data_IF_004294962170
#
_entry.id   IF_004294962170
#
_cell.length_a   1.000
_cell.length_b   1.000
_cell.length_c   1.000
_cell.angle_alpha   90.00
_cell.angle_beta   90.00
_cell.angle_gamma   90.00
#
_symmetry.space_group_name_H-M   'P 1'
#
loop_
_entity.id
_entity.type
_entity.pdbx_description
1 polymer ?
#
# COMPACT_ATOMS: atom_id res chain seq x y z
N UNK A 1 -1.04 5.04 -0.01
CA UNK A 1 0.31 4.69 0.59
C UNK A 1 0.06 3.70 1.94
N UNK A 2 -1.20 4.45 2.61
CA UNK A 2 -1.55 3.45 3.47
C UNK A 2 -1.70 2.00 3.32
N UNK A 3 -2.24 1.16 2.38
CA UNK A 3 -2.25 -0.22 2.26
C UNK A 3 -0.80 -1.01 1.72
N UNK A 4 0.25 0.36 1.01
CA UNK A 4 1.42 -0.17 1.01
C UNK A 4 2.45 -0.46 2.32
N UNK A 5 1.98 0.85 2.99
CA UNK A 5 3.05 1.12 4.33
C UNK A 5 4.27 1.65 3.91
N UNK A 6 4.20 2.33 2.71
CA UNK A 6 5.11 3.22 1.73
C UNK A 6 5.91 4.46 2.13
N UNK A 7 6.84 4.96 1.82
CA UNK A 7 7.27 5.91 1.65
C UNK A 7 6.48 6.91 0.88
N UNK A 8 6.25 8.44 0.60
CA UNK A 8 6.07 9.11 0.30
C UNK A 8 7.00 9.33 -1.57
N UNK A 9 7.91 9.02 -1.56
CA UNK A 9 9.30 8.94 -2.06
C UNK A 9 8.98 7.76 -2.63
N UNK A 10 8.98 6.58 -2.06
CA UNK A 10 8.67 5.26 -2.90
C UNK A 10 7.57 5.24 -4.10
N UNK A 11 6.59 5.76 -3.67
CA UNK A 11 5.11 5.78 -4.43
C UNK A 11 5.53 6.62 -5.48
N UNK A 12 6.30 7.74 -5.64
CA UNK A 12 6.46 8.95 -6.55
C UNK A 12 6.96 7.98 -7.41
N UNK A 13 8.14 6.47 -7.22
CA UNK A 13 8.85 6.00 -8.19
C UNK A 13 8.08 4.84 -8.76
N UNK A 14 6.89 4.87 -8.27
CA UNK A 14 6.01 3.62 -8.48
C UNK A 14 5.95 3.93 -10.54
N UNK A 15 6.27 2.92 -11.03
CA UNK A 15 5.40 2.77 -12.68
C UNK A 15 4.32 1.84 -12.92
N UNK A 16 3.79 2.02 -13.78
CA UNK A 16 2.71 0.91 -14.09
C UNK A 16 3.46 -0.42 -14.82
N UNK A 17 4.55 -0.29 -14.61
CA UNK A 17 5.24 -1.72 -15.57
C UNK A 17 5.21 -2.66 -14.08
N UNK A 18 5.48 -1.98 -12.91
CA UNK A 18 5.89 -2.28 -11.21
C UNK A 18 4.41 -2.65 -10.79
N UNK A 19 3.22 -2.73 -11.17
CA UNK A 19 1.42 -3.41 -11.05
C UNK A 19 1.31 -4.11 -11.63
N UNK A 20 1.21 -5.53 -11.35
CA UNK A 20 0.40 -6.86 -12.02
C UNK A 20 -0.58 -7.40 -10.79
N UNK A 21 -1.54 -7.90 -11.41
CA UNK A 21 -2.67 -8.66 -11.07
C UNK A 21 -2.24 -10.49 -10.64
N UNK A 22 -2.41 -10.33 -9.75
CA UNK A 22 -1.87 -11.80 -8.69
C UNK A 22 -3.03 -12.30 -8.77
N UNK A 23 -4.05 -13.44 -8.66
CA UNK A 23 -5.27 -13.96 -8.28
C UNK A 23 -6.54 -12.77 -7.88
N UNK A 24 -5.98 -12.50 -6.39
CA UNK A 24 -7.25 -11.78 -5.98
C UNK A 24 -6.84 -10.25 -5.10
N UNK A 25 -5.36 -10.08 -5.69
CA UNK A 25 -4.36 -9.27 -5.19
C UNK A 25 -3.87 -7.74 -6.35
N UNK A 26 -3.55 -7.35 -5.80
CA UNK A 26 -2.82 -6.02 -6.89
C UNK A 26 -1.12 -6.19 -6.40
N UNK A 27 -0.41 -6.64 -6.88
CA UNK A 27 0.91 -6.75 -6.68
C UNK A 27 1.66 -5.27 -6.93
N UNK A 28 2.42 -4.95 -6.21
CA UNK A 28 2.91 -3.48 -6.40
C UNK A 28 4.43 -3.77 -6.11
N UNK A 29 5.46 -4.01 -7.09
CA UNK A 29 6.72 -3.70 -6.83
C UNK A 29 7.48 -2.61 -6.65
N UNK A 30 8.09 -2.27 -5.75
CA UNK A 30 8.76 -0.94 -5.39
C UNK A 30 10.71 -1.31 -5.48
N UNK A 31 11.28 -0.66 -6.63
CA UNK A 31 12.63 -0.83 -6.87
C UNK A 31 13.40 0.19 -5.42
N UNK A 32 13.52 -0.86 -4.63
CA UNK A 32 14.48 -0.18 -3.57
C UNK A 32 14.02 0.86 -2.41
N UNK A 33 14.11 0.57 -1.02
CA UNK A 33 13.65 1.62 -0.11
C UNK A 33 15.25 2.14 0.66
N UNK A 34 15.37 2.43 1.64
CA UNK A 34 16.22 3.19 2.45
C UNK A 34 16.79 1.39 3.39
N UNK A 35 16.12 0.74 3.62
CA UNK A 35 16.81 -0.23 4.06
C UNK A 35 17.40 -1.29 2.90
N UNK A 36 16.79 -1.48 1.84
CA UNK A 36 18.08 -1.85 0.46
C UNK A 36 18.18 -1.17 -0.35
N UNK A 37 19.17 -0.21 -0.24
CA UNK A 37 20.09 0.58 -0.94
C UNK A 37 20.29 -0.15 -2.30
N UNK A 38 20.84 -0.84 -2.24
CA UNK A 38 21.25 -1.83 -3.34
C UNK A 38 20.38 -2.07 -4.35
N UNK A 39 19.50 -2.23 -4.18
CA UNK A 39 18.07 -2.73 -5.06
C UNK A 39 18.18 -4.19 -4.89
N UNK A 40 18.46 -4.93 -4.07
CA UNK A 40 18.97 -6.15 -4.22
C UNK A 40 17.59 -7.04 -4.33
N UNK A 41 16.73 -6.49 -3.42
CA UNK A 41 15.59 -7.24 -2.92
C UNK A 41 14.17 -5.97 -3.52
N UNK A 42 13.32 -6.75 -4.03
CA UNK A 42 12.23 -6.59 -4.91
C UNK A 42 11.55 -7.00 -4.10
N UNK A 43 10.77 -5.17 -3.45
CA UNK A 43 9.87 -5.72 -2.37
C UNK A 43 8.13 -5.68 -3.29
N UNK A 44 7.66 -7.10 -3.18
CA UNK A 44 6.42 -7.50 -3.68
C UNK A 44 5.37 -7.14 -2.61
N UNK A 45 4.41 -6.01 -2.87
CA UNK A 45 3.42 -5.84 -2.23
C UNK A 45 1.87 -6.04 -2.38
N UNK A 46 1.57 -7.02 -1.87
CA UNK A 46 -0.36 -7.39 -2.06
C UNK A 46 -0.96 -6.36 -1.45
N UNK A 47 -1.68 -5.92 -1.78
CA UNK A 47 -3.02 -4.87 -1.72
C UNK A 47 -4.06 -5.98 -2.45
N UNK A 48 -4.95 -6.53 -1.37
CA UNK A 48 -6.10 -6.84 -1.06
C UNK A 48 -7.15 -6.24 -2.16
N UNK A 49 -8.40 -6.34 -2.64
CA UNK A 49 -9.19 -5.43 -3.23
C UNK A 49 -10.61 -6.74 -2.93
N UNK A 50 -11.44 -5.85 -1.99
CA UNK A 50 -12.45 -6.52 -1.64
C UNK A 50 -13.66 -6.18 -3.07
N UNK A 51 -13.34 -5.73 -3.44
CA UNK A 51 -14.36 -5.35 -5.01
C UNK A 51 -13.68 -5.06 -6.13
N UNK A 52 -12.87 -6.02 -7.31
CA UNK A 52 -12.37 -5.82 -8.16
C UNK A 52 -13.41 -4.77 -9.03
N UNK A 53 -14.47 -4.19 -8.89
CA UNK A 53 -15.26 -3.35 -9.90
C UNK A 53 -15.22 -2.29 -9.53
N UNK A 54 -15.18 -1.71 -8.41
CA UNK A 54 -15.26 -0.44 -7.60
C UNK A 54 -13.60 0.13 -7.56
N UNK A 55 -12.88 -0.78 -6.90
CA UNK A 55 -11.47 -0.59 -7.18
C UNK A 55 -10.31 -1.05 -8.24
N UNK A 56 -10.75 -0.95 -9.65
CA UNK A 56 -10.47 -0.11 -10.82
C UNK A 56 -9.47 0.79 -10.33
N UNK A 57 -8.66 1.07 -9.99
CA UNK A 57 -7.74 2.37 -9.92
C UNK A 57 -8.09 2.87 -11.20
N UNK A 58 -9.39 4.06 -11.57
CA UNK A 58 -9.55 4.56 -12.69
C UNK A 58 -8.43 4.93 -13.74
N UNK A 59 -7.84 3.94 -13.99
CA UNK A 59 -6.45 4.10 -15.28
C UNK A 59 -7.40 4.31 -16.92
N UNK A 60 -8.63 4.60 -16.70
CA UNK A 60 -9.06 5.35 -17.69
C UNK A 60 -8.57 6.56 -17.45
N UNK A 61 -7.37 6.87 -18.07
CA UNK A 61 -7.01 8.17 -18.13
C UNK A 61 -7.32 7.92 -19.89
N UNK A 62 -7.26 8.54 -21.00
CA UNK A 62 -6.71 8.40 -22.09
C UNK A 62 -5.86 8.82 -22.63
N UNK A 63 -4.52 9.39 -21.77
CA UNK A 63 -3.18 9.64 -22.05
C UNK A 63 -2.07 8.61 -21.87
N UNK A 64 -2.81 7.54 -21.58
CA UNK A 64 -1.65 6.44 -20.82
C UNK A 64 -1.37 5.41 -22.20
N UNK A 65 -0.16 5.50 -22.63
CA UNK A 65 0.28 4.85 -23.88
C UNK A 65 0.60 3.46 -23.36
N UNK A 66 -0.27 2.40 -23.85
CA UNK A 66 -0.25 0.82 -23.93
C UNK A 66 1.34 0.68 -24.14
N UNK A 67 2.05 1.59 -24.31
CA UNK A 67 3.55 0.95 -24.68
C UNK A 67 4.45 2.42 -24.49
N UNK A 68 5.66 1.25 -23.19
CA UNK A 68 6.46 2.26 -22.67
C UNK A 68 6.37 2.64 -21.33
N UNK A 69 7.65 2.86 -20.71
CA UNK A 69 7.69 3.49 -19.10
C UNK A 69 7.03 4.37 -18.64
N UNK A 70 6.05 4.06 -17.92
CA UNK A 70 5.06 5.43 -18.07
C UNK A 70 4.92 5.33 -15.90
N UNK A 71 5.11 6.52 -15.55
CA UNK A 71 4.94 6.89 -14.01
C UNK A 71 3.39 6.76 -13.20
N UNK A 72 3.53 5.86 -12.41
CA UNK A 72 1.55 6.14 -12.19
C UNK A 72 1.21 7.39 -11.65
N UNK A 73 1.28 8.11 -11.14
CA UNK A 73 1.64 9.62 -10.89
C UNK A 73 2.17 10.49 -11.76
N UNK A 74 1.41 11.40 -12.91
CA UNK A 74 1.65 12.13 -13.80
C UNK A 74 1.90 13.63 -12.96
N UNK A 75 3.11 14.06 -13.83
CA UNK A 75 3.40 15.49 -13.65
C UNK A 75 4.61 15.76 -12.50
N UNK A 76 4.76 16.77 -11.82
CA UNK A 76 6.29 16.96 -10.89
C UNK A 76 5.79 17.18 -9.56
N UNK A 77 6.58 17.25 -9.20
CA UNK A 77 6.07 17.34 -7.01
C UNK A 77 4.91 16.45 -6.05
N UNK A 78 4.81 15.76 -6.99
CA UNK A 78 3.60 14.84 -6.67
C UNK A 78 3.61 14.31 -4.76
N UNK A 79 5.04 13.85 -4.40
CA UNK A 79 4.69 14.31 -3.06
C UNK A 79 3.96 15.40 -2.23
N UNK A 80 4.75 16.53 -3.14
CA UNK A 80 4.01 17.64 -2.34
C UNK A 80 2.82 17.94 -2.58
N UNK A 81 1.84 17.99 -4.11
CA UNK A 81 0.68 17.66 -4.19
C UNK A 81 -0.24 16.83 -3.66
N UNK A 82 0.63 15.48 -3.04
CA UNK A 82 -0.75 14.71 -2.18
C UNK A 82 -0.49 15.20 -0.91
N UNK A 83 0.71 15.97 -0.64
CA UNK A 83 1.00 16.35 1.07
C UNK A 83 -0.22 17.44 1.15
N UNK A 84 -0.53 18.38 -0.03
CA UNK A 84 -1.23 19.31 0.30
C UNK A 84 -3.02 19.25 -0.06
N UNK A 85 -3.20 18.26 -1.26
CA UNK A 85 -4.01 17.22 -0.81
C UNK A 85 -4.61 16.92 0.22
N UNK A 86 -3.73 15.95 1.03
CA UNK A 86 -4.40 15.22 2.26
C UNK A 86 -4.56 16.34 3.08
N UNK A 87 -3.98 17.82 3.70
CA UNK A 87 -4.14 18.73 4.36
C UNK A 87 -5.48 19.54 3.73
N UNK A 88 -5.89 19.53 2.33
CA UNK A 88 -7.09 20.07 2.49
C UNK A 88 -8.47 18.80 2.72
N UNK A 89 -8.08 17.83 2.06
CA UNK A 89 -9.20 16.92 2.86
C UNK A 89 -9.47 16.63 4.26
N UNK A 90 -8.22 16.62 5.06
CA UNK A 90 -8.55 16.83 6.41
C UNK A 90 -9.08 18.06 6.81
N UNK A 91 -8.44 19.71 6.48
CA UNK A 91 -9.04 20.78 7.23
C UNK A 91 -11.03 20.53 6.30
N UNK A 92 -11.51 20.00 5.77
CA UNK A 92 -12.52 19.94 5.21
C UNK A 92 -13.69 19.24 6.25
N UNK A 93 -12.74 18.41 7.20
CA UNK A 93 -13.33 17.45 7.68
C UNK A 93 -14.63 18.10 8.94
N UNK A 94 -15.43 17.78 9.35
CA UNK A 94 -16.88 18.10 10.42
C UNK A 94 -15.98 18.16 11.52
N UNK A 95 -16.33 18.49 12.56
CA UNK A 95 -15.81 18.36 14.01
C UNK A 95 -15.89 16.57 15.06
N UNK A 96 -17.09 16.06 14.30
CA UNK A 96 -17.12 15.07 15.03
C UNK A 96 -16.58 13.62 14.22
N UNK A 97 -15.64 13.92 12.61
CA UNK A 97 -14.85 13.09 11.79
C UNK A 97 -13.79 14.01 12.38
N UNK A 98 -13.13 15.07 12.77
CA UNK A 98 -12.09 15.26 13.50
C UNK A 98 -11.93 14.82 14.91
N UNK A 99 -13.08 14.20 15.35
CA UNK A 99 -13.39 13.54 16.92
C UNK A 99 -12.47 12.06 16.32
N UNK A 100 -13.50 11.70 15.51
CA UNK A 100 -12.70 10.29 15.18
C UNK A 100 -11.28 10.05 15.00
N UNK A 101 -10.86 11.22 14.21
CA UNK A 101 -9.18 11.11 13.94
C UNK A 101 -8.19 10.90 15.34
N UNK A 102 -8.91 11.55 16.59
CA UNK A 102 -7.93 11.39 18.13
C UNK A 102 -7.12 12.34 17.82
N UNK A 103 -6.27 12.92 16.98
CA UNK A 103 -5.15 13.74 16.81
C UNK A 103 -5.46 14.79 16.27
N UNK A 104 -4.77 15.72 16.78
CA UNK A 104 -4.60 17.24 15.74
C UNK A 104 -4.48 17.25 14.80
N UNK A 105 -5.62 17.37 13.53
CA UNK A 105 -5.38 18.18 12.52
C UNK A 105 -4.00 18.18 11.61
N UNK A 106 -3.83 19.15 12.19
CA UNK A 106 -1.80 19.46 11.68
C UNK A 106 -1.00 18.78 12.42
N UNK A 107 -1.13 17.66 13.14
CA UNK A 107 0.29 16.91 13.10
C UNK A 107 -0.30 15.70 12.10
N UNK A 108 -1.00 15.46 11.15
CA UNK A 108 -1.12 14.93 10.26
C UNK A 108 -0.65 15.03 8.84
N UNK A 109 0.23 14.18 8.42
CA UNK A 109 0.93 14.13 7.47
C UNK A 109 1.14 13.11 6.53
N UNK A 110 1.59 13.25 5.42
CA UNK A 110 1.95 11.64 4.49
C UNK A 110 2.92 10.61 5.55
N UNK A 111 3.87 10.95 6.46
CA UNK A 111 4.41 10.06 6.94
C UNK A 111 3.75 9.06 8.22
N UNK A 112 2.20 9.95 8.62
CA UNK A 112 1.32 9.76 9.61
C UNK A 112 0.34 8.14 8.57
N UNK A 113 0.35 8.37 7.86
CA UNK A 113 -0.43 7.35 7.24
C UNK A 113 0.15 6.11 7.05
N UNK A 114 1.70 6.64 7.05
CA UNK A 114 3.01 5.06 7.44
C UNK A 114 2.80 4.44 8.45
N UNK A 115 3.11 5.23 9.13
CA UNK A 115 2.90 4.99 10.86
C UNK A 115 1.47 4.23 11.53
N UNK A 116 0.37 5.19 10.82
CA UNK A 116 -0.71 4.71 11.41
C UNK A 116 -0.90 3.32 10.92
N UNK A 117 -0.75 2.93 9.75
CA UNK A 117 -1.14 1.62 8.80
C UNK A 117 -0.14 0.36 9.23
N UNK A 118 0.88 1.01 10.32
CA UNK A 118 2.31 -0.04 10.67
C UNK A 118 1.33 -0.54 12.44
N UNK A 119 1.14 0.96 13.24
CA UNK A 119 0.30 0.39 14.26
C UNK A 119 -0.68 -0.02 13.94
N UNK A 120 -1.37 0.01 13.24
CA UNK A 120 -3.06 -0.71 12.96
C UNK A 120 -2.82 -2.10 13.08
N UNK A 121 -2.03 -2.38 11.73
CA UNK A 121 -1.89 -4.07 11.68
C UNK A 121 -0.92 -4.70 13.13
N UNK A 122 -0.07 -3.88 13.91
CA UNK A 122 0.70 -4.63 14.85
C UNK A 122 -0.45 -4.93 15.95
N UNK A 123 -1.28 -3.51 16.43
CA UNK A 123 -2.33 -3.69 16.97
C UNK A 123 -3.60 -4.58 17.09
N UNK A 124 -3.38 -5.55 15.90
CA UNK A 124 -4.64 -5.87 15.76
C UNK A 124 -4.54 -7.65 16.81
N UNK A 125 -5.15 -8.21 17.21
CA UNK A 125 -4.82 -9.36 17.67
C UNK A 125 -5.52 -10.27 17.06
N UNK A 126 -4.35 -11.37 16.69
CA UNK A 126 -3.71 -12.37 15.87
C UNK A 126 -2.96 -11.67 14.05
N UNK A 127 -3.03 -10.44 14.24
CA UNK A 127 -2.62 -10.16 13.00
C UNK A 127 -1.71 -10.38 12.52
N UNK A 128 -0.58 -10.01 11.68
CA UNK A 128 0.73 -10.25 11.28
C UNK A 128 1.75 -10.12 12.48
N UNK A 129 2.64 -10.85 11.87
CA UNK A 129 3.73 -11.05 12.86
C UNK A 129 4.62 -9.52 12.85
N UNK A 130 4.61 -9.08 14.23
CA UNK A 130 5.67 -7.63 13.71
C UNK A 130 6.86 -7.82 12.93
N UNK A 131 7.48 -8.37 12.77
CA UNK A 131 9.01 -8.57 12.07
C UNK A 131 8.09 -8.75 10.51
N UNK A 132 6.79 -9.41 10.26
CA UNK A 132 6.49 -8.83 8.51
C UNK A 132 5.80 -7.83 8.77
N UNK A 133 5.15 -6.84 9.62
CA UNK A 133 5.29 -5.22 9.44
C UNK A 133 6.30 -4.72 9.55
N UNK A 134 7.22 -5.07 10.16
CA UNK A 134 8.68 -4.50 9.84
C UNK A 134 9.21 -3.94 8.83
N UNK A 135 9.55 -5.87 8.36
CA UNK A 135 10.18 -6.04 6.69
C UNK A 135 8.96 -5.44 5.86
N UNK A 136 7.21 -5.27 5.62
CA UNK A 136 7.00 -4.51 4.66
C UNK A 136 6.97 -3.10 4.80
N UNK A 137 7.34 -2.34 6.00
CA UNK A 137 7.53 -0.67 6.37
C UNK A 137 8.81 -0.62 5.52
N UNK A 138 9.72 -1.44 5.39
CA UNK A 138 11.03 -1.33 4.72
C UNK A 138 11.77 -1.02 6.06
N UNK A 139 11.76 -1.46 6.88
CA UNK A 139 12.73 -0.62 8.49
C UNK A 139 13.54 -2.25 8.69
N UNK A 140 14.84 -1.75 9.04
CA UNK A 140 15.76 -3.13 9.08
C UNK A 140 15.88 -3.55 10.54
N UNK A 141 15.93 -4.59 10.68
CA UNK A 141 15.70 -5.60 12.19
C UNK A 141 17.05 -5.78 12.74
N UNK A 142 18.31 -5.04 12.33
CA UNK A 142 19.24 -4.70 12.73
C UNK A 142 20.55 -5.93 11.98
N UNK A 143 21.75 -5.79 11.86
CA UNK A 143 22.75 -6.49 11.34
C UNK A 143 22.72 -8.27 11.32
N UNK A 144 22.09 -8.37 12.62
CA UNK A 144 22.09 -10.16 12.82
C UNK A 144 20.43 -10.88 11.58
N UNK A 145 19.76 -9.96 12.61
CA UNK A 145 18.54 -10.85 12.13
C UNK A 145 18.07 -10.11 10.51
N UNK A 146 18.66 -9.13 9.92
CA UNK A 146 18.43 -9.06 8.64
C UNK A 146 19.41 -10.04 7.38
N UNK A 147 19.88 -10.86 7.77
CA UNK A 147 20.63 -11.67 7.56
C UNK A 147 20.01 -13.02 7.37
N UNK A 148 18.98 -13.64 8.33
CA UNK A 148 18.35 -14.42 8.44
C UNK A 148 16.71 -14.75 7.85
N UNK A 149 16.38 -13.32 8.43
CA UNK A 149 15.06 -13.20 8.54
C UNK A 149 14.59 -12.28 7.02
N UNK A 150 14.10 -13.31 5.93
CA UNK A 150 13.62 -12.75 5.03
C UNK A 150 11.97 -12.26 4.89
N UNK A 151 11.51 -11.43 3.83
CA UNK A 151 10.41 -10.88 3.68
C UNK A 151 9.34 -12.67 2.80
N UNK A 152 8.60 -12.44 3.72
CA UNK A 152 7.39 -13.91 3.38
C UNK A 152 6.23 -13.01 2.77
N UNK A 153 6.19 -13.68 1.66
CA UNK A 153 5.16 -12.91 0.84
C UNK A 153 3.47 -13.18 1.32
N UNK A 154 3.49 -14.47 1.91
CA UNK A 154 2.16 -14.82 2.58
C UNK A 154 1.92 -14.08 3.82
N UNK A 155 3.11 -13.34 4.44
CA UNK A 155 2.38 -12.75 5.56
C UNK A 155 2.43 -11.33 5.33
N UNK A 156 3.24 -10.84 4.12
CA UNK A 156 2.93 -9.55 3.42
C UNK A 156 1.49 -9.75 2.58
N UNK A 157 0.67 -10.69 2.40
CA UNK A 157 -0.43 -10.62 1.82
C UNK A 157 -1.40 -10.50 3.13
N UNK A 158 -0.83 -11.42 4.26
CA UNK A 158 -1.75 -11.22 5.61
C UNK A 158 -2.25 -9.57 5.77
N UNK A 159 -0.73 -8.60 5.67
CA UNK A 159 -0.45 -7.75 6.17
C UNK A 159 -1.25 -6.47 5.04
N UNK A 160 -1.39 -7.08 3.81
CA UNK A 160 -2.06 -6.62 2.72
C UNK A 160 -3.34 -6.02 3.09
N UNK A 161 -4.28 -7.77 3.54
CA UNK A 161 -5.55 -7.71 3.36
C UNK A 161 -6.36 -7.09 4.67
N UNK A 162 -5.46 -6.90 5.43
CA UNK A 162 -5.79 -6.48 6.58
C UNK A 162 -5.03 -4.84 6.98
N UNK A 163 -4.25 -4.11 6.03
CA UNK A 163 -4.75 -2.77 5.83
C UNK A 163 -5.68 -2.22 5.19
N UNK A 164 -6.31 -3.43 4.02
CA UNK A 164 -7.29 -2.85 2.69
C UNK A 164 -8.46 -2.86 4.06
N UNK A 165 -8.50 -3.21 5.04
CA UNK A 165 -9.97 -3.15 5.75
C UNK A 165 -10.66 -4.61 5.93
N UNK A 166 -10.04 -5.50 4.90
CA UNK A 166 -10.70 -6.25 5.15
C UNK A 166 -11.43 -6.95 6.61
N UNK A 167 -12.61 -7.72 6.80
CA UNK A 167 -13.11 -8.10 7.55
C UNK A 167 -12.01 -9.31 8.34
N UNK A 168 -10.96 -9.24 9.10
CA UNK A 168 -10.47 -10.03 9.29
C UNK A 168 -10.84 -11.21 10.34
N UNK A 169 -12.10 -11.07 11.13
CA UNK A 169 -13.00 -11.92 11.73
C UNK A 169 -13.68 -12.78 11.51
N UNK A 170 -13.68 -12.61 10.19
CA UNK A 170 -15.00 -13.24 9.42
C UNK A 170 -14.50 -14.26 8.31
N UNK A 171 -14.62 -15.15 8.17
CA UNK A 171 -14.60 -16.43 6.99
C UNK A 171 -14.40 -15.44 5.46
N UNK A 172 -14.86 -14.13 5.37
CA UNK A 172 -14.98 -13.63 4.08
C UNK A 172 -13.57 -12.77 4.27
N UNK A 173 -12.84 -12.88 4.84
CA UNK A 173 -11.14 -12.34 5.15
C UNK A 173 -10.30 -13.30 3.64
N UNK A 174 -10.75 -14.97 4.40
CA UNK A 174 -9.77 -15.47 3.19
C UNK A 174 -10.34 -15.61 1.82
N UNK A 175 -12.01 -15.53 1.73
CA UNK A 175 -12.47 -15.21 0.64
C UNK A 175 -11.54 -14.14 -0.74
N UNK A 176 -11.96 -15.27 -1.88
CA UNK A 176 -11.19 -14.46 -3.38
C UNK A 176 -12.55 -13.13 -3.99
N UNK A 177 -11.87 -11.84 -3.95
CA UNK A 177 -12.42 -11.50 -4.81
C UNK A 177 -13.24 -12.01 -5.96
N UNK A 178 -14.65 -11.35 -6.35
CA UNK A 178 -14.94 -12.39 -7.95
C UNK A 178 -14.10 -12.09 -9.19
N UNK A 179 -13.75 -13.05 -9.20
CA UNK A 179 -12.89 -13.21 -10.77
C UNK A 179 -13.82 -12.26 -11.79
N UNK A 180 -13.55 -11.66 -12.65
CA UNK A 180 -14.02 -11.15 -13.61
C UNK A 180 -12.93 -12.38 -15.03
N UNK A 181 -14.10 -12.88 -15.57
CA UNK A 181 -13.47 -13.66 -16.41
C UNK A 181 -12.28 -12.98 -17.66
N UNK A 182 -10.97 -13.10 -17.51
CA UNK A 182 -10.52 -12.91 -18.79
C UNK A 182 -11.16 -12.60 -20.16
N UNK A 183 -10.90 -11.22 -20.76
CA UNK A 183 -11.42 -10.76 -21.87
C UNK A 183 -10.83 -12.20 -22.69
N UNK A 184 -11.90 -12.79 -23.43
CA UNK A 184 -11.38 -14.18 -24.49
C UNK A 184 -10.75 -12.88 -25.83
N UNK A 185 -9.46 -12.85 -25.82
CA UNK A 185 -8.77 -12.46 -27.24
C UNK A 185 -9.79 -13.91 -28.28
N UNK A 186 -10.07 -13.15 -28.66
CA UNK A 186 -11.36 -13.43 -30.52
C UNK A 186 -10.15 -12.88 -30.96
#
# INVERSE_FOLDING_TARGET
>A
MWNLMSRSESIDSIMLQHMEWTEDCLSIEEQGHKGDQKGVRESIYAIAVSNPGTCRPSFSWPERTVTGKQQLFIGSYNKNRFGLTLHRVIAALDEEETCILGCNPDEIGTHSLRKGSSSYALGQVYGPTTVSVYLRVGQSLGKLKDRYIHFGERADQLCGRMTAGLPFNSERFALLPPHSPSPRVV
#
